data_IF_114859566311
#
_entry.id   IF_114859566311
#
_cell.length_a   1.000
_cell.length_b   1.000
_cell.length_c   1.000
_cell.angle_alpha   90.00
_cell.angle_beta   90.00
_cell.angle_gamma   90.00
#
_symmetry.space_group_name_H-M   'P 1'
#
loop_
_entity.id
_entity.type
_entity.pdbx_description
1 polymer ?
#
# COMPACT_ATOMS: atom_id res chain seq x y z
N UNK A 1 16.16 11.57 -7.76
CA UNK A 1 16.59 10.36 -7.92
C UNK A 1 15.50 9.82 -6.87
N UNK A 2 14.35 10.20 -5.83
CA UNK A 2 13.29 9.63 -5.11
C UNK A 2 11.91 9.80 -6.07
N UNK A 3 11.72 10.82 -6.81
CA UNK A 3 10.35 10.74 -8.34
C UNK A 3 10.39 9.23 -8.48
N UNK A 4 11.83 9.27 -9.40
CA UNK A 4 12.30 7.72 -9.92
C UNK A 4 12.08 6.74 -9.34
N UNK A 5 12.22 6.58 -8.32
CA UNK A 5 12.05 5.03 -7.36
C UNK A 5 10.72 4.94 -7.14
N UNK A 6 10.01 6.23 -6.57
CA UNK A 6 8.21 6.40 -6.96
C UNK A 6 7.48 5.91 -7.81
N UNK A 7 7.92 6.00 -8.78
CA UNK A 7 7.57 6.12 -9.93
C UNK A 7 7.50 4.36 -10.55
N UNK A 8 9.03 4.01 -10.33
CA UNK A 8 9.18 2.22 -10.35
C UNK A 8 8.17 1.37 -9.20
N UNK A 9 8.03 2.61 -8.10
CA UNK A 9 7.12 1.42 -6.79
C UNK A 9 5.87 1.59 -7.50
N UNK A 10 5.22 2.38 -8.08
CA UNK A 10 3.63 2.99 -8.38
C UNK A 10 3.50 1.97 -9.33
N UNK A 11 4.86 1.85 -10.38
CA UNK A 11 3.94 0.08 -11.49
C UNK A 11 4.43 -1.17 -10.95
N UNK A 12 5.59 -1.46 -10.02
CA UNK A 12 5.21 -2.41 -9.27
C UNK A 12 3.73 -2.81 -8.52
N UNK A 13 3.50 -1.33 -7.79
CA UNK A 13 2.07 -1.54 -7.23
C UNK A 13 0.85 -2.42 -8.26
N UNK A 14 0.49 -1.13 -9.52
CA UNK A 14 -0.17 -1.61 -10.31
C UNK A 14 -0.17 -2.96 -10.79
N UNK A 15 0.77 -3.55 -11.22
CA UNK A 15 1.38 -5.26 -11.73
C UNK A 15 1.00 -5.87 -10.70
N UNK A 16 0.93 -6.26 -9.40
CA UNK A 16 0.78 -6.26 -7.81
C UNK A 16 -0.90 -6.54 -8.45
N UNK A 17 -1.42 -5.72 -8.25
CA UNK A 17 -3.16 -5.57 -8.11
C UNK A 17 -3.31 -6.31 -9.12
N UNK A 18 -2.55 -6.28 -10.60
CA UNK A 18 -3.66 -7.01 -11.69
C UNK A 18 -2.87 -8.68 -11.21
N UNK A 19 -2.26 -8.61 -11.11
CA UNK A 19 -2.05 -10.10 -10.63
C UNK A 19 -3.22 -11.01 -9.11
N UNK A 20 -2.61 -9.96 -8.08
CA UNK A 20 -4.04 -9.82 -7.33
C UNK A 20 -5.10 -10.94 -7.88
N UNK A 21 -5.68 -9.39 -8.62
CA UNK A 21 -6.91 -10.05 -9.33
C UNK A 21 -6.85 -11.08 -9.69
N UNK A 22 -6.24 -11.57 -10.64
CA UNK A 22 -6.08 -12.74 -11.57
C UNK A 22 -6.29 -14.06 -10.36
N UNK A 23 -5.67 -14.00 -9.06
CA UNK A 23 -4.90 -14.78 -8.23
C UNK A 23 -6.28 -15.00 -7.48
N UNK A 24 -7.19 -14.01 -7.39
CA UNK A 24 -8.71 -13.57 -6.87
C UNK A 24 -9.76 -14.83 -7.31
N UNK A 25 -9.24 -14.77 -8.68
CA UNK A 25 -10.73 -15.43 -9.52
C UNK A 25 -10.35 -16.93 -9.17
N UNK A 26 -8.91 -17.54 -8.73
CA UNK A 26 -9.06 -18.75 -8.64
C UNK A 26 -9.03 -19.48 -7.38
N UNK A 27 -8.95 -18.64 -6.34
CA UNK A 27 -8.77 -19.05 -4.98
C UNK A 27 -9.60 -18.35 -3.67
N UNK A 28 -10.47 -17.55 -4.95
CA UNK A 28 -11.06 -16.57 -3.71
C UNK A 28 -10.22 -15.13 -3.46
N UNK A 29 -11.06 -14.09 -2.85
CA UNK A 29 -10.63 -13.11 -2.25
C UNK A 29 -9.42 -12.81 -1.38
N UNK A 30 -10.22 -14.31 -0.15
CA UNK A 30 -9.27 -14.35 0.92
C UNK A 30 -8.23 -15.12 1.10
N UNK A 31 -8.47 -16.08 0.09
CA UNK A 31 -7.59 -16.95 -0.08
C UNK A 31 -6.50 -16.38 -0.96
N UNK A 32 -6.53 -15.18 -2.00
CA UNK A 32 -5.69 -14.88 -2.43
C UNK A 32 -4.88 -13.76 -1.79
N UNK A 33 -5.48 -12.79 -0.70
CA UNK A 33 -4.85 -12.29 0.71
C UNK A 33 -3.93 -13.15 1.72
N UNK A 34 -4.39 -14.24 1.69
CA UNK A 34 -3.75 -14.95 2.79
C UNK A 34 -2.30 -15.47 1.71
N UNK A 35 -2.31 -16.13 1.11
CA UNK A 35 -1.10 -16.17 0.03
C UNK A 35 -0.14 -15.49 -0.01
N UNK A 36 -0.59 -14.40 -0.93
CA UNK A 36 -0.26 -13.17 -0.93
C UNK A 36 1.11 -12.49 0.16
N UNK A 37 0.50 -12.10 1.08
CA UNK A 37 0.70 -11.88 2.30
C UNK A 37 2.10 -12.97 3.29
N UNK A 38 1.54 -14.44 3.25
CA UNK A 38 2.08 -15.03 3.76
C UNK A 38 3.57 -15.45 2.44
N UNK A 39 3.29 -15.39 1.51
CA UNK A 39 5.06 -15.82 0.69
C UNK A 39 5.62 -14.50 0.83
N UNK A 40 4.69 -12.80 0.99
CA UNK A 40 5.37 -11.90 0.79
C UNK A 40 6.19 -11.92 2.73
N UNK A 41 5.52 -12.69 3.27
CA UNK A 41 6.57 -12.35 4.57
C UNK A 41 7.39 -13.41 5.02
N UNK A 42 7.33 -14.51 4.30
CA UNK A 42 8.51 -15.78 4.12
C UNK A 42 9.73 -15.01 3.63
N UNK A 43 9.07 -14.57 2.21
CA UNK A 43 10.44 -13.87 1.25
C UNK A 43 11.07 -12.41 2.35
N UNK A 44 10.44 -12.40 3.12
CA UNK A 44 11.02 -10.92 3.74
C UNK A 44 12.07 -11.14 4.64
N UNK A 45 11.28 -12.35 5.36
CA UNK A 45 12.29 -12.67 6.46
C UNK A 45 13.19 -13.59 5.96
N UNK A 46 13.16 -14.02 4.54
CA UNK A 46 14.40 -15.16 4.21
C UNK A 46 15.38 -13.68 3.98
N UNK A 47 14.51 -12.44 3.10
CA UNK A 47 15.78 -11.54 2.64
C UNK A 47 16.64 -10.50 4.26
N UNK A 48 15.78 -10.66 5.16
CA UNK A 48 16.36 -10.03 6.41
C UNK A 48 17.67 -11.21 6.80
N UNK A 49 17.30 -11.92 6.78
CA UNK A 49 18.01 -12.97 7.49
C UNK A 49 19.65 -13.32 6.55
N UNK A 50 19.09 -13.20 5.37
CA UNK A 50 20.57 -13.50 4.52
C UNK A 50 20.98 -12.22 4.27
N UNK A 51 20.70 -11.02 3.99
CA UNK A 51 21.62 -9.66 3.57
C UNK A 51 21.47 -8.75 4.65
N UNK A 52 20.24 -8.26 5.57
CA UNK A 52 20.44 -7.20 6.46
C UNK A 52 20.77 -7.75 7.74
N UNK A 53 20.66 -9.32 8.26
CA UNK A 53 21.30 -9.68 9.58
C UNK A 53 20.81 -8.78 10.65
N UNK A 54 19.38 -8.32 10.52
CA UNK A 54 19.03 -7.59 11.91
C UNK A 54 18.28 -8.30 12.69
N UNK A 55 18.04 -8.52 13.85
CA UNK A 55 17.68 -8.61 14.66
C UNK A 55 15.66 -8.32 14.68
N UNK A 56 14.99 -9.08 14.23
CA UNK A 56 13.61 -9.01 13.79
C UNK A 56 13.01 -8.21 15.89
N UNK A 57 12.86 -7.58 16.12
CA UNK A 57 12.43 -7.11 17.22
C UNK A 57 10.94 -7.34 17.40
N UNK A 58 10.34 -8.18 17.90
CA UNK A 58 8.87 -8.36 17.50
C UNK A 58 8.01 -7.93 18.69
N UNK A 59 8.85 -7.99 19.97
CA UNK A 59 8.38 -7.22 21.27
C UNK A 59 8.67 -6.34 21.48
N UNK A 60 7.99 -5.53 22.24
CA UNK A 60 8.05 -4.00 22.50
C UNK A 60 7.33 -2.90 21.94
N UNK A 61 7.04 -3.32 21.06
CA UNK A 61 6.16 -2.07 19.63
C UNK A 61 4.66 -1.71 20.35
N UNK A 62 3.89 -1.18 20.49
CA UNK A 62 2.64 -0.44 20.96
C UNK A 62 2.20 -0.74 20.20
N UNK A 63 0.61 -1.51 20.51
CA UNK A 63 0.04 -2.69 20.10
C UNK A 63 -0.47 -2.15 18.96
N UNK A 64 -1.15 -0.55 18.64
CA UNK A 64 -1.59 -0.08 17.53
C UNK A 64 -0.75 -0.17 16.16
N UNK A 65 0.54 -0.35 16.59
CA UNK A 65 1.17 -0.94 15.05
C UNK A 65 0.46 -2.06 14.40
N UNK A 66 0.50 -2.76 15.36
CA UNK A 66 -0.18 -4.14 14.44
C UNK A 66 -1.40 -4.13 13.72
N UNK A 67 -2.04 -2.81 14.01
CA UNK A 67 -3.28 -2.87 12.77
C UNK A 67 -3.19 -2.67 11.72
N UNK A 68 -2.11 -1.87 11.44
CA UNK A 68 -1.57 -2.16 10.04
C UNK A 68 -1.29 -3.47 9.08
N UNK A 69 -1.23 -4.50 9.76
CA UNK A 69 -1.51 -5.55 8.98
C UNK A 69 -3.10 -6.31 9.02
N UNK A 70 -4.51 -5.49 9.51
CA UNK A 70 -5.95 -5.69 9.10
C UNK A 70 -5.94 -5.07 8.49
N UNK A 71 -5.07 -3.04 7.42
CA UNK A 71 -5.15 -2.39 7.05
C UNK A 71 -5.02 -3.14 5.84
N UNK A 72 -4.08 -3.53 5.66
CA UNK A 72 -3.19 -4.58 4.41
C UNK A 72 -4.02 -5.52 3.90
N UNK A 73 -4.54 -6.52 4.86
CA UNK A 73 -5.73 -7.60 4.38
C UNK A 73 -6.66 -6.80 3.87
N UNK A 74 -7.67 -5.89 4.25
CA UNK A 74 -8.55 -4.89 3.59
C UNK A 74 -8.04 -4.46 2.80
N UNK A 75 -7.73 -3.68 2.51
CA UNK A 75 -7.09 -2.79 1.79
C UNK A 75 -6.99 -4.24 0.37
N UNK A 76 -6.08 -5.36 0.31
CA UNK A 76 -5.53 -5.99 -0.83
C UNK A 76 -7.28 -6.68 -0.97
N UNK A 77 -7.76 -7.07 -0.19
CA UNK A 77 -9.28 -7.61 -0.54
C UNK A 77 -10.00 -6.72 -1.22
N UNK A 78 -10.46 -5.82 -0.74
CA UNK A 78 -10.69 -4.36 -1.48
C UNK A 78 -10.39 -4.21 -2.54
N UNK A 79 -9.19 -4.07 -2.50
CA UNK A 79 -9.00 -3.77 -4.29
C UNK A 79 -9.23 -5.11 -5.27
N UNK A 80 -8.91 -5.82 -5.13
CA UNK A 80 -9.16 -7.13 -5.73
C UNK A 80 -10.38 -7.84 -6.55
N UNK A 81 -11.38 -7.11 -5.06
CA UNK A 81 -13.03 -7.26 -5.78
C UNK A 81 -13.22 -5.58 -6.44
N UNK A 82 -12.85 -4.47 -6.26
CA UNK A 82 -13.03 -3.48 -6.90
C UNK A 82 -12.34 -3.94 -8.83
N UNK A 83 -10.71 -4.43 -8.74
CA UNK A 83 -10.87 -4.68 -10.44
C UNK A 83 -11.25 -5.61 -10.55
N UNK A 84 -12.15 -6.68 -10.45
CA UNK A 84 -13.02 -7.56 -11.27
C UNK A 84 -13.99 -6.61 -11.90
N UNK A 85 -15.00 -5.32 -10.81
CA UNK A 85 -16.10 -4.79 -11.38
C UNK A 85 -15.70 -3.87 -12.01
N UNK A 86 -14.49 -3.23 -12.02
CA UNK A 86 -13.65 -1.84 -12.68
C UNK A 86 -13.30 -1.47 -13.55
N UNK A 87 -11.82 -2.71 -13.32
CA UNK A 87 -10.47 -2.83 -14.01
C UNK A 87 -9.71 -2.21 -13.43
N UNK A 88 -8.69 -2.65 -13.64
CA UNK A 88 -7.29 -2.03 -12.53
C UNK A 88 -6.99 -0.67 -12.98
N UNK A 89 -7.26 -0.18 -14.13
CA UNK A 89 -6.83 1.39 -14.19
C UNK A 89 -7.56 2.53 -13.42
N UNK A 90 -9.17 1.84 -13.66
CA UNK A 90 -9.64 2.94 -12.74
C UNK A 90 -9.60 2.46 -11.25
N UNK A 91 -9.88 1.14 -11.05
CA UNK A 91 -9.61 1.04 -9.40
C UNK A 91 -8.38 1.82 -9.20
N UNK A 92 -7.19 1.69 -9.74
CA UNK A 92 -6.21 2.19 -9.33
C UNK A 92 -5.86 3.95 -9.24
N UNK A 93 -6.89 4.30 -10.08
CA UNK A 93 -7.33 5.93 -10.36
C UNK A 93 -7.63 6.59 -9.00
N UNK A 94 -8.49 5.83 -8.96
CA UNK A 94 -9.64 6.04 -7.07
C UNK A 94 -8.43 5.63 -6.23
N UNK A 95 -7.82 4.72 -6.47
CA UNK A 95 -6.82 4.47 -4.94
C UNK A 95 -6.42 5.31 -5.11
N UNK A 96 -5.51 5.97 -5.68
CA UNK A 96 -4.57 6.87 -5.70
C UNK A 96 -5.11 8.23 -5.12
N UNK A 97 -6.42 8.54 -6.11
CA UNK A 97 -6.86 9.71 -5.41
C UNK A 97 -7.20 10.02 -3.46
N UNK A 98 -7.71 8.61 -3.50
CA UNK A 98 -8.40 8.34 -1.73
C UNK A 98 -7.00 8.63 -1.11
N UNK A 99 -5.47 7.98 -1.60
CA UNK A 99 -4.18 8.04 -1.18
C UNK A 99 -3.94 9.55 -0.61
N UNK A 100 -3.90 10.23 -1.94
CA UNK A 100 -3.60 11.82 -1.96
C UNK A 100 -4.65 12.27 -0.99
N UNK A 101 -5.86 12.23 -0.56
CA UNK A 101 -6.88 12.70 0.22
C UNK A 101 -5.95 12.76 1.31
N UNK A 102 -6.03 11.49 1.52
CA UNK A 102 -5.44 11.20 3.53
C UNK A 102 -4.16 11.42 3.58
N UNK A 103 -3.66 11.46 2.50
CA UNK A 103 -2.09 11.75 2.89
C UNK A 103 -2.13 13.35 3.21
N UNK A 104 -2.67 14.46 2.40
CA UNK A 104 -2.46 15.43 2.82
C UNK A 104 -3.03 15.65 4.39
N UNK A 105 -4.28 15.52 4.38
CA UNK A 105 -4.43 15.34 5.57
C UNK A 105 -3.88 15.05 6.96
N UNK A 106 -2.74 13.85 6.77
CA UNK A 106 -2.03 13.11 7.57
C UNK A 106 -1.17 13.86 8.55
N UNK A 107 -0.06 15.32 6.80
CA UNK A 107 0.65 15.96 6.60
C UNK A 107 0.07 17.00 7.04
N UNK A 108 -1.09 17.53 7.20
CA UNK A 108 -1.37 18.30 7.46
C UNK A 108 -1.66 18.97 9.19
N UNK A 109 -1.86 17.80 9.20
CA UNK A 109 -2.10 17.40 11.18
C UNK A 109 -1.14 17.03 11.78
N UNK A 110 0.18 16.65 11.05
CA UNK A 110 1.14 15.59 11.81
C UNK A 110 0.88 14.47 12.13
N UNK A 111 -0.12 13.51 12.06
CA UNK A 111 -0.67 12.30 12.63
C UNK A 111 1.15 11.37 12.26
N UNK A 112 0.47 10.48 13.33
CA UNK A 112 1.30 9.33 13.40
C UNK A 112 2.76 9.41 13.24
N UNK A 113 3.68 10.82 13.98
CA UNK A 113 5.08 11.44 14.10
C UNK A 113 5.56 11.78 13.02
N UNK A 114 4.78 12.10 11.76
CA UNK A 114 5.23 12.12 10.56
C UNK A 114 5.61 13.78 10.68
N UNK A 115 6.55 14.44 10.56
CA UNK A 115 7.03 15.81 10.06
C UNK A 115 5.78 16.67 9.91
N UNK A 116 5.35 17.58 10.47
CA UNK A 116 3.98 18.55 9.90
C UNK A 116 4.45 19.53 9.14
N UNK A 117 3.82 19.06 7.65
CA UNK A 117 3.72 19.83 6.51
C UNK A 117 2.76 20.88 6.07
N UNK A 118 2.56 21.98 6.65
CA UNK A 118 1.48 22.46 6.08
C UNK A 118 0.77 22.61 4.57
N UNK A 119 -0.24 22.33 4.65
CA UNK A 119 -1.24 22.26 3.45
C UNK A 119 -0.89 23.19 2.49
N UNK A 120 -0.31 23.64 1.40
CA UNK A 120 0.43 24.51 0.85
C UNK A 120 -0.67 24.87 -0.65
N UNK A 121 -1.32 25.84 -0.14
CA UNK A 121 -2.30 25.94 -1.81
C UNK A 121 -1.68 25.75 -3.35
N UNK A 122 -0.44 26.01 -3.39
CA UNK A 122 -0.05 25.38 -4.68
C UNK A 122 -0.01 24.06 -4.84
N UNK A 123 -0.28 23.01 -4.02
CA UNK A 123 -0.32 21.73 -4.36
C UNK A 123 -1.66 21.38 -4.79
N UNK A 124 -2.26 22.00 -4.59
CA UNK A 124 -3.76 21.85 -5.46
C UNK A 124 -3.90 21.42 -6.68
N UNK A 125 -3.27 22.38 -7.99
CA UNK A 125 -2.65 22.02 -9.37
C UNK A 125 -2.86 20.74 -9.64
N UNK A 126 -1.25 20.61 -8.73
CA UNK A 126 -0.54 18.89 -8.69
C UNK A 126 -1.72 17.59 -8.53
N UNK A 127 -2.94 18.22 -7.23
CA UNK A 127 -4.19 17.05 -7.25
C UNK A 127 -4.74 16.93 -8.38
N UNK A 128 -5.29 18.00 -9.14
CA UNK A 128 -6.32 18.27 -10.27
C UNK A 128 -5.30 17.55 -11.34
N UNK A 129 -4.28 17.75 -11.49
CA UNK A 129 -3.75 16.94 -12.59
C UNK A 129 -3.45 15.22 -12.93
N UNK A 130 -3.93 14.88 -11.36
CA UNK A 130 -3.82 13.39 -11.00
C UNK A 130 -4.93 12.77 -10.87
N UNK A 131 -5.87 13.64 -10.54
CA UNK A 131 -7.36 13.78 -11.11
C UNK A 131 -7.91 13.36 -12.41
#
# INVERSE_FOLDING_TARGET
>A
MYAFFTLIAGACQSAMASLNGMLSDCVGMFGMSLMVHAIGGILLVLYIKLFVHEKLKLTGMPWYLYSAGFFGIFLVASSSYCIGALGVSVMTCLSVTGQLVISAVIDHFGWFGVPRIPFNKKRIPCFIMIL
#
